data_IF_186605310837
#
_entry.id   IF_186605310837
#
_cell.length_a   1.000
_cell.length_b   1.000
_cell.length_c   1.000
_cell.angle_alpha   90.00
_cell.angle_beta   90.00
_cell.angle_gamma   90.00
#
_symmetry.space_group_name_H-M   'P 1'
#
loop_
_entity.id
_entity.type
_entity.pdbx_description
1 polymer ?
#
# COMPACT_ATOMS: atom_id res chain seq x y z
N UNK A 1 5.49 -4.27 10.88
CA UNK A 1 5.23 -4.17 9.59
C UNK A 1 4.00 -5.80 9.16
N UNK A 2 3.25 -5.65 10.44
CA UNK A 2 2.36 -7.17 10.84
C UNK A 2 1.70 -7.15 9.22
N UNK A 3 1.08 -5.81 9.21
CA UNK A 3 0.39 -5.81 7.50
C UNK A 3 0.65 -6.44 6.23
N UNK A 4 1.90 -6.92 6.31
CA UNK A 4 2.33 -7.71 5.20
C UNK A 4 2.00 -9.15 5.39
N UNK A 5 1.71 -9.59 6.67
CA UNK A 5 0.96 -10.58 6.69
C UNK A 5 -0.68 -11.28 6.40
N UNK A 6 -1.14 -9.53 6.06
CA UNK A 6 -2.67 -9.90 6.82
C UNK A 6 -2.99 -10.25 5.37
N UNK A 7 -4.32 -11.05 4.93
CA UNK A 7 -5.33 -11.14 4.45
C UNK A 7 -6.03 -10.60 3.74
N UNK A 8 -6.80 -11.03 2.60
CA UNK A 8 -7.45 -10.09 2.28
C UNK A 8 -9.38 -9.99 3.23
N UNK A 9 -9.42 -10.78 3.82
CA UNK A 9 -10.42 -10.30 5.06
C UNK A 9 -9.92 -9.53 6.19
N UNK A 10 -8.26 -9.51 6.46
CA UNK A 10 -7.93 -8.79 7.61
C UNK A 10 -7.79 -7.13 6.77
N UNK A 11 -7.56 -7.43 5.71
CA UNK A 11 -7.51 -5.57 5.11
C UNK A 11 -9.19 -5.21 5.03
N UNK A 12 -10.16 -6.05 4.95
CA UNK A 12 -11.26 -5.81 5.35
C UNK A 12 -11.80 -5.08 6.24
N UNK A 13 -11.42 -6.27 7.27
CA UNK A 13 -11.79 -5.67 8.83
C UNK A 13 -11.01 -4.11 8.77
N UNK A 14 -9.63 -4.23 8.47
CA UNK A 14 -8.75 -3.09 9.26
C UNK A 14 -9.91 -1.50 7.98
N UNK A 15 -10.30 -1.75 6.90
CA UNK A 15 -11.29 -1.12 6.33
C UNK A 15 -12.39 -0.55 7.12
N UNK A 16 -13.00 -1.62 7.88
CA UNK A 16 -14.02 -1.62 8.42
C UNK A 16 -13.85 -0.91 9.89
N UNK A 17 -12.59 -0.63 10.49
CA UNK A 17 -11.94 -0.10 11.38
C UNK A 17 -11.71 1.54 11.65
N UNK A 18 -11.66 1.87 10.00
CA UNK A 18 -10.87 3.01 9.26
C UNK A 18 -12.45 3.82 9.25
N UNK A 19 -13.67 3.45 9.23
CA UNK A 19 -14.53 3.80 8.99
C UNK A 19 -15.76 3.34 7.91
N UNK A 20 -14.93 2.89 6.88
CA UNK A 20 -15.42 2.51 5.45
C UNK A 20 -16.21 0.77 5.53
N UNK A 21 -17.37 0.86 6.68
CA UNK A 21 -17.03 -0.76 6.37
C UNK A 21 -18.25 -1.17 5.07
N UNK A 22 -18.79 -0.15 4.11
CA UNK A 22 -19.59 -0.60 2.66
C UNK A 22 -18.02 -0.84 1.86
N UNK A 23 -16.78 -0.62 1.67
CA UNK A 23 -16.49 -1.13 0.73
C UNK A 23 -15.73 -2.52 1.20
N UNK A 24 -15.77 -3.17 2.23
CA UNK A 24 -15.50 -4.18 2.47
C UNK A 24 -15.28 -5.46 1.60
N UNK A 25 -16.24 -5.47 1.06
CA UNK A 25 -16.42 -6.02 -0.58
C UNK A 25 -15.66 -5.97 -1.45
N UNK A 26 -15.56 -4.58 -1.76
CA UNK A 26 -14.11 -3.95 -2.75
C UNK A 26 -12.93 -4.32 -2.69
N UNK A 27 -12.54 -4.62 -1.18
CA UNK A 27 -11.37 -5.30 -1.08
C UNK A 27 -10.85 -6.69 -1.10
N UNK A 28 -12.36 -7.48 -0.72
CA UNK A 28 -12.13 -8.90 -0.68
C UNK A 28 -12.30 -9.59 -1.74
N UNK A 29 -13.06 -9.38 -2.66
CA UNK A 29 -13.56 -9.34 -4.09
C UNK A 29 -12.40 -9.54 -4.82
N UNK A 30 -11.56 -8.00 -4.75
CA UNK A 30 -10.65 -7.99 -5.72
C UNK A 30 -9.13 -8.40 -4.93
N UNK A 31 -9.43 -8.64 -4.00
CA UNK A 31 -8.03 -9.99 -3.62
C UNK A 31 -7.02 -8.83 -2.96
N UNK A 32 -7.12 -7.78 -2.44
CA UNK A 32 -6.72 -7.04 -1.94
C UNK A 32 -5.94 -7.24 -0.57
N UNK A 33 -4.62 -7.64 -0.77
CA UNK A 33 -3.98 -8.49 0.59
C UNK A 33 -3.15 -7.19 0.97
N UNK A 34 -2.17 -7.42 2.47
CA UNK A 34 -1.69 -6.45 2.80
C UNK A 34 -0.46 -5.86 2.10
N UNK A 35 0.26 -6.75 1.49
CA UNK A 35 1.10 -6.77 0.50
C UNK A 35 0.94 -5.79 -0.52
N UNK A 36 -0.57 -5.58 -0.87
CA UNK A 36 -1.14 -4.86 -2.21
C UNK A 36 -1.50 -4.01 -1.72
N UNK A 37 -1.50 -2.99 -0.67
CA UNK A 37 -2.11 -2.02 0.21
C UNK A 37 -1.00 -1.08 -0.65
N UNK A 38 0.29 -1.21 -0.74
CA UNK A 38 1.28 -0.07 -1.79
C UNK A 38 0.38 0.35 -2.79
N UNK A 39 -0.11 -0.42 -3.70
CA UNK A 39 -0.80 0.17 -4.72
C UNK A 39 -2.35 0.89 -4.58
N UNK A 40 -2.94 0.89 -3.42
CA UNK A 40 -4.04 1.76 -3.20
C UNK A 40 -3.81 2.79 -3.58
N UNK A 41 -3.85 3.84 -3.92
CA UNK A 41 -4.41 5.10 -3.93
C UNK A 41 -5.47 5.90 -4.90
N UNK A 42 -5.38 7.43 -4.76
CA UNK A 42 -6.59 7.81 -5.62
C UNK A 42 -6.89 7.33 -6.91
N UNK A 43 -5.69 6.87 -7.79
CA UNK A 43 -5.87 6.46 -9.14
C UNK A 43 -6.73 5.00 -9.18
N UNK A 44 -6.18 4.02 -8.10
CA UNK A 44 -6.38 2.83 -8.21
C UNK A 44 -7.75 2.64 -7.25
N UNK A 45 -8.44 3.24 -6.72
CA UNK A 45 -9.42 3.29 -5.99
C UNK A 45 -10.82 3.47 -6.72
N UNK A 46 -10.84 4.07 -7.87
CA UNK A 46 -11.88 4.13 -8.69
C UNK A 46 -12.63 2.73 -8.97
N UNK A 47 -11.47 1.96 -9.96
CA UNK A 47 -11.02 0.63 -10.13
C UNK A 47 -11.28 -0.58 -10.11
N UNK A 48 -11.25 -0.13 -7.64
CA UNK A 48 -12.03 -1.06 -7.14
C UNK A 48 -13.70 -0.73 -6.86
N UNK A 49 -14.47 0.01 -7.56
CA UNK A 49 -15.74 0.19 -6.85
C UNK A 49 -15.42 1.80 -6.19
N UNK A 50 -14.28 2.11 -5.82
CA UNK A 50 -14.85 3.37 -4.49
C UNK A 50 -14.60 4.82 -5.70
N UNK A 51 -15.70 4.90 -6.15
CA UNK A 51 -15.69 6.06 -6.79
C UNK A 51 -15.62 7.98 -5.89
N UNK A 52 -16.05 7.92 -4.78
CA UNK A 52 -16.56 9.08 -3.53
C UNK A 52 -15.04 9.64 -3.55
N UNK A 53 -15.17 10.99 -3.91
CA UNK A 53 -13.42 11.51 -3.75
C UNK A 53 -13.08 12.14 -2.20
N UNK A 54 -14.11 12.38 -1.79
CA UNK A 54 -13.65 12.49 -0.17
C UNK A 54 -13.40 11.14 0.36
N UNK A 55 -14.11 9.88 0.17
CA UNK A 55 -13.81 8.58 0.53
C UNK A 55 -12.29 8.39 -0.32
N UNK A 56 -11.91 8.31 -1.28
CA UNK A 56 -10.71 8.11 -1.52
C UNK A 56 -9.36 8.71 -1.23
N UNK A 57 -9.91 10.47 -0.71
CA UNK A 57 -8.73 10.96 0.36
C UNK A 57 -8.64 10.58 1.33
N UNK A 58 -9.48 10.24 2.13
CA UNK A 58 -9.35 9.68 3.59
C UNK A 58 -8.58 8.65 3.19
N UNK A 59 -9.31 6.87 2.21
CA UNK A 59 -8.35 6.18 2.23
C UNK A 59 -6.95 5.83 1.84
N UNK A 60 -6.76 6.71 0.63
CA UNK A 60 -5.51 6.94 0.83
C UNK A 60 -4.53 7.51 1.35
N UNK A 61 -5.09 8.57 2.33
CA UNK A 61 -4.27 9.06 4.08
C UNK A 61 -4.13 7.75 4.72
N UNK A 62 -5.07 6.81 5.17
CA UNK A 62 -4.55 5.97 5.89
C UNK A 62 -4.03 4.90 5.53
N UNK A 63 -3.82 4.65 4.10
CA UNK A 63 -3.23 3.26 3.84
C UNK A 63 -1.33 4.10 4.05
N UNK A 64 -1.47 5.42 3.29
CA UNK A 64 -0.61 6.11 3.95
C UNK A 64 0.25 5.94 5.16
N UNK A 65 -0.43 6.00 5.97
CA UNK A 65 -0.67 6.30 7.64
C UNK A 65 -0.23 4.67 7.99
N UNK A 66 -0.79 3.74 7.60
CA UNK A 66 -0.99 2.34 8.08
C UNK A 66 0.75 1.70 7.89
N UNK A 67 1.15 2.60 6.08
CA UNK A 67 2.49 1.70 5.46
C UNK A 67 3.03 2.74 5.60
N UNK A 68 3.16 3.77 6.84
CA UNK A 68 4.16 4.80 7.35
C UNK A 68 5.00 4.97 6.29
N UNK A 69 4.52 5.66 4.79
CA UNK A 69 5.21 6.21 3.37
C UNK A 69 4.62 7.64 3.21
N UNK A 70 5.75 8.45 3.04
CA UNK A 70 5.67 9.87 2.46
C UNK A 70 4.68 9.72 1.82
N UNK A 71 3.55 11.16 1.82
CA UNK A 71 2.68 11.43 0.54
C UNK A 71 3.44 11.92 -0.85
N UNK A 72 3.16 11.56 -1.82
CA UNK A 72 4.03 11.86 -2.90
C UNK A 72 3.68 13.58 -3.47
N UNK A 73 5.05 14.16 -3.55
CA UNK A 73 4.94 15.24 -3.73
C UNK A 73 4.58 15.86 -4.90
N UNK A 74 3.48 16.65 -5.27
CA UNK A 74 3.02 17.58 -6.70
C UNK A 74 4.00 17.75 -7.15
N UNK A 75 5.06 18.11 -7.21
CA UNK A 75 6.11 18.81 -7.95
C UNK A 75 7.20 17.90 -8.21
N UNK A 76 7.02 16.12 -8.09
CA UNK A 76 7.97 15.32 -8.04
C UNK A 76 8.03 14.70 -9.29
N UNK A 77 9.15 14.82 -10.42
CA UNK A 77 9.16 13.83 -11.52
C UNK A 77 8.96 12.69 -11.98
N UNK A 78 8.16 12.09 -12.31
CA UNK A 78 8.02 10.58 -12.66
C UNK A 78 9.10 9.69 -13.05
N UNK A 79 10.09 10.46 -13.76
CA UNK A 79 11.43 10.39 -13.71
C UNK A 79 12.22 10.17 -12.65
N UNK A 80 11.89 11.12 -11.46
CA UNK A 80 13.02 11.34 -10.40
C UNK A 80 12.92 9.97 -9.21
N UNK A 81 13.52 9.40 -9.19
CA UNK A 81 13.75 8.20 -8.24
C UNK A 81 12.82 7.68 -7.07
N UNK A 82 12.32 6.86 -6.66
CA UNK A 82 11.02 7.15 -5.41
C UNK A 82 11.99 7.29 -4.04
N UNK A 83 12.29 8.31 -3.36
CA UNK A 83 13.17 9.10 -2.43
C UNK A 83 13.14 8.18 -1.22
N UNK A 84 11.41 7.52 -1.08
CA UNK A 84 10.97 6.55 0.25
C UNK A 84 11.62 5.57 0.18
N UNK A 85 12.50 4.90 0.63
CA UNK A 85 13.26 4.05 1.50
C UNK A 85 12.35 2.81 1.34
N UNK A 86 11.18 3.11 2.34
CA UNK A 86 10.24 2.23 2.84
C UNK A 86 9.24 2.32 1.74
N UNK A 87 8.81 3.27 0.40
CA UNK A 87 7.94 2.97 0.08
C UNK A 87 8.85 1.97 -1.63
N UNK A 88 9.75 1.99 -1.80
CA UNK A 88 10.47 1.11 -2.44
C UNK A 88 10.61 -0.08 -2.12
N UNK A 89 10.80 -0.67 -0.86
CA UNK A 89 11.02 -1.85 0.10
C UNK A 89 9.44 -2.54 -0.14
N UNK A 90 8.58 -1.66 0.48
CA UNK A 90 7.11 -1.98 0.02
C UNK A 90 7.15 -2.32 -1.35
N UNK A 91 7.16 -1.79 -2.50
CA UNK A 91 6.77 -2.19 -3.80
C UNK A 91 7.56 -3.47 -4.31
N UNK A 92 8.66 -3.75 -3.84
CA UNK A 92 9.52 -5.00 -4.31
C UNK A 92 8.86 -6.23 -3.03
N UNK A 93 8.28 -6.02 -1.81
CA UNK A 93 7.63 -6.55 -1.08
C UNK A 93 6.28 -7.00 -1.40
N UNK A 94 5.53 -5.96 -2.33
CA UNK A 94 4.18 -6.45 -3.28
C UNK A 94 3.94 -7.96 -3.79
N UNK A 95 4.91 -7.86 -4.48
CA UNK A 95 4.97 -8.95 -4.94
C UNK A 95 5.58 -10.55 -4.84
N UNK A 96 4.68 -11.71 -4.95
CA UNK A 96 5.39 -13.22 -4.43
C UNK A 96 6.47 -13.63 -4.78
N UNK A 97 7.01 -14.40 -4.06
CA UNK A 97 8.63 -15.06 -4.44
C UNK A 97 9.34 -15.20 -3.29
N UNK A 98 10.30 -16.63 -3.68
CA UNK A 98 11.12 -16.34 -2.60
C UNK A 98 12.18 -15.73 -2.56
N UNK A 99 12.95 -14.66 -3.50
CA UNK A 99 13.44 -13.52 -3.45
C UNK A 99 12.77 -12.37 -2.71
N UNK A 100 12.22 -11.99 -2.78
CA UNK A 100 11.11 -11.27 -2.29
C UNK A 100 10.77 -11.01 -1.14
N UNK A 101 10.50 -12.24 -0.53
CA UNK A 101 9.98 -13.11 0.96
C UNK A 101 11.64 -13.09 1.69
N UNK A 102 12.46 -13.30 1.10
CA UNK A 102 13.78 -13.05 1.94
C UNK A 102 14.64 -11.83 2.11
N UNK A 103 13.98 -10.98 0.98
CA UNK A 103 14.05 -9.41 1.34
C UNK A 103 13.71 -8.65 2.72
N UNK A 104 14.91 -8.39 3.30
CA UNK A 104 15.01 -7.31 4.29
C UNK A 104 14.66 -6.22 4.33
N UNK A 105 14.21 -5.21 5.31
CA UNK A 105 14.55 -4.21 5.05
C UNK A 105 16.11 -3.79 5.55
N UNK A 106 16.68 -4.45 5.88
CA UNK A 106 17.99 -3.56 6.51
C UNK A 106 19.20 -4.54 5.25
N UNK A 107 18.94 -4.76 4.68
CA UNK A 107 19.29 -5.66 3.45
C UNK A 107 19.26 -4.75 2.20
N UNK A 108 18.36 -4.24 1.97
CA UNK A 108 17.47 -3.37 1.21
C UNK A 108 18.35 -1.87 1.73
N UNK A 109 18.89 -1.57 2.29
CA UNK A 109 19.42 -0.51 2.97
C UNK A 109 21.34 -0.55 3.01
N UNK A 110 21.65 -1.71 3.15
CA UNK A 110 23.08 -2.09 2.86
C UNK A 110 23.70 -1.63 1.20
N UNK A 111 22.44 -2.70 0.84
CA UNK A 111 22.43 -2.46 -0.84
C UNK A 111 22.60 -1.18 -1.37
N UNK A 112 22.02 -0.06 -0.66
CA UNK A 112 21.92 1.36 -1.05
C UNK A 112 23.54 1.79 -1.09
N UNK A 113 23.75 1.88 -0.04
CA UNK A 113 25.17 2.17 0.64
C UNK A 113 26.71 1.42 0.08
N UNK A 114 26.35 0.98 -1.65
CA UNK A 114 27.52 1.17 -2.16
C UNK A 114 27.04 1.52 -3.74
#
# INVERSE_FOLDING_TARGET
MAFLRWSGEDVARWIESVGFPQYKACFTQNYITGRKLIHVNCFTLPRLGITDFQHMQLISAQVRELLDVSEPRWNQSIADPLHDERTVFLQKKSRSGQQTDSLTYEHLLQNKSQ
#
